data_IF_737114364570
#
_entry.id   IF_737114364570
#
_cell.length_a   1.000
_cell.length_b   1.000
_cell.length_c   1.000
_cell.angle_alpha   90.00
_cell.angle_beta   90.00
_cell.angle_gamma   90.00
#
_symmetry.space_group_name_H-M   'P 1'
#
loop_
_entity.id
_entity.type
_entity.pdbx_description
1 polymer ?
#
# COMPACT_ATOMS: atom_id res chain seq x y z
N UNK A 1 7.88 14.55 20.70
CA UNK A 1 8.37 14.69 19.26
C UNK A 1 7.21 14.79 18.32
N UNK A 2 6.98 15.76 17.23
CA UNK A 2 5.85 16.06 16.93
C UNK A 2 6.34 16.09 15.63
N UNK A 3 6.02 15.46 14.32
CA UNK A 3 6.35 15.23 13.47
C UNK A 3 5.09 15.30 12.19
N UNK A 4 5.02 16.17 11.11
CA UNK A 4 4.03 16.07 10.25
C UNK A 4 4.96 15.16 9.07
N UNK A 5 4.30 13.96 8.71
CA UNK A 5 4.47 13.54 7.31
C UNK A 5 3.44 13.47 6.29
N UNK A 6 3.95 13.74 5.01
CA UNK A 6 3.44 14.10 3.83
C UNK A 6 3.85 12.85 2.45
N UNK A 7 3.14 11.97 2.88
CA UNK A 7 2.53 10.60 1.75
C UNK A 7 1.29 10.86 1.05
N UNK A 8 1.14 10.99 0.48
CA UNK A 8 -0.41 11.29 -0.12
C UNK A 8 -0.72 10.09 -0.86
N UNK A 9 0.09 9.33 -1.86
CA UNK A 9 -0.42 8.66 -2.76
C UNK A 9 0.61 7.93 -3.33
N UNK A 10 0.69 6.62 -3.83
CA UNK A 10 -0.83 5.54 -4.08
C UNK A 10 -1.06 4.64 -3.04
N UNK A 11 -1.46 3.32 -2.64
CA UNK A 11 -2.06 2.82 -1.83
C UNK A 11 -0.86 2.19 -1.60
N UNK A 12 -0.17 1.49 -2.35
CA UNK A 12 1.23 1.15 -2.42
C UNK A 12 2.14 2.08 -1.45
N UNK A 13 1.91 3.02 -1.98
CA UNK A 13 3.33 3.81 -1.34
C UNK A 13 2.82 4.30 -0.49
N UNK A 14 1.20 4.58 0.29
CA UNK A 14 1.23 4.90 1.78
C UNK A 14 1.28 3.76 2.70
N UNK A 15 1.50 2.17 2.46
CA UNK A 15 1.66 1.32 2.71
C UNK A 15 3.30 0.94 3.17
N UNK A 16 4.07 1.31 2.06
CA UNK A 16 4.97 1.15 2.10
C UNK A 16 6.26 2.31 3.30
N UNK A 17 5.51 3.29 3.70
CA UNK A 17 5.84 3.86 4.46
C UNK A 17 5.68 3.74 5.83
N UNK A 18 4.63 2.83 6.45
CA UNK A 18 4.38 2.32 7.87
C UNK A 18 5.71 1.72 8.43
N UNK A 19 6.39 0.99 8.12
CA UNK A 19 7.78 0.40 7.97
C UNK A 19 8.96 1.42 9.17
N UNK A 20 8.90 2.82 8.37
CA UNK A 20 9.86 3.47 8.93
C UNK A 20 9.23 4.50 10.24
N UNK A 21 7.75 5.03 10.43
CA UNK A 21 7.00 4.80 11.50
C UNK A 21 7.98 4.03 12.51
N UNK A 22 7.27 3.14 12.24
CA UNK A 22 7.76 1.41 13.38
C UNK A 22 9.18 1.91 13.85
N UNK A 23 9.93 2.08 12.98
CA UNK A 23 11.44 2.41 13.00
C UNK A 23 11.63 3.51 13.77
N UNK A 24 11.37 4.92 13.60
CA UNK A 24 10.88 6.08 14.35
C UNK A 24 10.85 5.87 15.65
N UNK A 25 9.43 5.33 15.80
CA UNK A 25 8.66 4.95 16.70
C UNK A 25 9.44 4.12 18.54
N UNK A 26 10.64 3.42 17.50
CA UNK A 26 11.81 2.51 18.49
C UNK A 26 12.85 3.32 18.86
N UNK A 27 13.20 3.96 18.16
CA UNK A 27 14.42 4.77 18.27
C UNK A 27 14.31 6.51 19.19
N UNK A 28 13.13 6.67 18.76
CA UNK A 28 13.04 7.95 19.37
C UNK A 28 11.97 8.28 20.23
N UNK A 29 12.25 8.48 21.18
CA UNK A 29 11.27 8.46 22.74
C UNK A 29 9.64 9.61 22.07
N UNK A 30 8.58 9.01 22.90
CA UNK A 30 6.94 9.66 22.64
C UNK A 30 7.10 10.64 21.24
N UNK A 31 7.50 9.89 19.77
CA UNK A 31 7.12 10.53 18.39
C UNK A 31 6.24 10.25 18.13
N UNK A 32 5.43 11.26 17.57
CA UNK A 32 4.16 11.06 17.20
C UNK A 32 3.78 11.71 15.82
N UNK A 33 3.32 11.16 14.79
CA UNK A 33 3.10 11.40 13.69
C UNK A 33 1.66 12.51 13.14
N UNK A 34 1.61 13.61 12.43
CA UNK A 34 0.30 13.62 11.78
C UNK A 34 0.73 13.64 10.19
N UNK A 35 -0.32 12.72 10.00
CA UNK A 35 0.20 12.47 8.49
C UNK A 35 -1.16 12.98 7.62
N UNK A 36 -0.54 13.30 6.30
CA UNK A 36 -0.86 13.88 5.24
C UNK A 36 -1.33 13.04 4.17
N UNK A 37 -2.65 12.88 4.21
CA UNK A 37 -2.47 11.56 2.93
C UNK A 37 -4.28 12.09 2.25
N UNK A 38 -4.10 11.54 0.80
CA UNK A 38 -4.91 11.43 -0.05
C UNK A 38 -6.26 10.98 0.40
N UNK A 39 -7.96 11.98 0.59
CA UNK A 39 -8.80 11.42 0.98
C UNK A 39 -9.23 9.88 1.31
N UNK A 40 -9.30 8.94 -0.28
CA UNK A 40 -9.66 7.63 -0.61
C UNK A 40 -8.60 6.68 0.20
N UNK A 41 -7.16 7.03 1.24
CA UNK A 41 -6.05 5.90 1.70
C UNK A 41 -6.28 6.96 3.15
N UNK A 42 -7.07 7.95 3.60
CA UNK A 42 -7.24 8.14 4.94
C UNK A 42 -7.10 7.65 6.11
N UNK A 43 -7.90 5.88 5.78
CA UNK A 43 -7.73 4.88 6.95
C UNK A 43 -6.94 4.46 7.19
N UNK A 44 -5.70 4.17 6.21
CA UNK A 44 -4.43 3.20 6.30
C UNK A 44 -3.53 3.85 7.65
N UNK A 45 -3.17 4.94 7.56
CA UNK A 45 -2.50 5.86 8.45
C UNK A 45 -2.94 5.31 10.12
N UNK A 46 -4.49 5.06 10.05
CA UNK A 46 -4.88 5.04 11.50
C UNK A 46 -4.88 3.70 12.23
N UNK A 47 -4.65 2.60 11.25
CA UNK A 47 -3.78 1.57 11.59
C UNK A 47 -2.53 1.39 12.47
N UNK A 48 -1.90 2.42 12.26
CA UNK A 48 -0.25 2.86 12.99
C UNK A 48 -0.21 3.48 14.25
N UNK A 49 -0.43 2.75 15.32
CA UNK A 49 -0.14 3.44 16.61
C UNK A 49 0.58 4.80 16.80
N UNK A 50 1.95 4.63 15.89
CA UNK A 50 2.63 6.17 15.97
C UNK A 50 1.59 7.20 15.06
N UNK A 51 0.53 6.96 14.58
CA UNK A 51 -0.07 8.17 13.87
C UNK A 51 -0.94 8.54 14.76
N UNK A 52 -0.78 10.06 15.53
CA UNK A 52 -1.90 10.90 15.96
C UNK A 52 -3.28 11.72 15.22
N UNK A 53 -2.51 11.92 14.17
CA UNK A 53 -3.64 12.44 13.62
C UNK A 53 -3.45 12.02 12.27
N UNK A 54 -4.31 11.99 11.17
CA UNK A 54 -4.98 12.00 10.35
C UNK A 54 -5.28 13.38 9.22
N UNK A 55 -4.69 13.56 8.57
CA UNK A 55 -4.96 15.28 7.37
C UNK A 55 -5.21 14.69 6.37
N UNK A 56 -6.46 14.39 6.25
CA UNK A 56 -7.10 14.02 4.52
C UNK A 56 -6.56 15.10 3.51
N UNK A 57 -6.63 15.32 2.19
CA UNK A 57 -6.10 16.17 1.07
C UNK A 57 -6.65 15.25 0.18
N UNK A 58 -7.49 16.32 -0.67
CA UNK A 58 -8.17 16.20 -2.17
C UNK A 58 -7.77 16.29 -3.17
N UNK A 59 -6.13 16.72 -3.64
CA UNK A 59 -5.56 16.64 -4.39
C UNK A 59 -6.54 16.79 -6.14
N UNK A 60 -6.54 15.23 -6.08
CA UNK A 60 -7.18 14.86 -7.05
C UNK A 60 -8.08 15.52 -7.64
N UNK A 61 -9.21 15.49 -6.38
CA UNK A 61 -10.29 16.10 -6.99
C UNK A 61 -10.39 18.03 -6.86
N UNK A 62 -9.59 18.62 -6.05
CA UNK A 62 -9.63 19.85 -6.42
C UNK A 62 -8.89 20.26 -7.61
N UNK A 63 -8.03 19.53 -8.24
CA UNK A 63 -7.74 20.19 -9.76
C UNK A 63 -8.44 19.91 -10.51
N UNK A 64 -9.65 19.35 -10.58
CA UNK A 64 -10.80 19.09 -11.21
C UNK A 64 -11.85 20.58 -11.58
N UNK A 65 -11.50 21.13 -10.14
CA UNK A 65 -12.26 22.33 -10.03
C UNK A 65 -11.94 23.22 -8.96
N UNK A 66 -10.58 23.35 -9.17
CA UNK A 66 -9.84 24.29 -8.33
C UNK A 66 -10.21 25.87 -7.90
N UNK A 67 -11.39 26.56 -8.59
CA UNK A 67 -11.62 27.76 -9.03
C UNK A 67 -13.11 27.93 -8.06
N UNK A 68 -14.02 26.83 -7.75
CA UNK A 68 -14.89 26.48 -7.46
C UNK A 68 -15.05 26.92 -5.73
N UNK A 69 -15.97 27.72 -5.73
CA UNK A 69 -16.21 28.32 -3.88
C UNK A 69 -16.12 27.22 -3.12
N UNK A 70 -16.90 25.91 -2.98
CA UNK A 70 -16.82 24.83 -1.96
C UNK A 70 -15.59 24.42 -2.08
N UNK A 71 -14.52 24.18 -2.97
CA UNK A 71 -13.09 23.65 -3.16
C UNK A 71 -12.17 24.81 -2.56
N UNK A 72 -12.61 25.59 -2.85
CA UNK A 72 -11.42 27.14 -2.07
C UNK A 72 -11.90 26.69 -0.74
N UNK A 73 -13.10 26.91 -0.09
CA UNK A 73 -13.44 26.61 1.29
C UNK A 73 -12.60 25.73 1.91
N UNK A 74 -12.84 24.59 0.91
CA UNK A 74 -12.04 22.92 1.62
C UNK A 74 -10.78 23.07 1.34
N UNK A 75 -9.71 24.20 1.12
CA UNK A 75 -8.42 24.10 0.82
C UNK A 75 -8.17 24.84 1.72
N UNK A 76 -9.00 26.26 2.39
CA UNK A 76 -8.79 27.13 2.96
C UNK A 76 -8.74 26.06 4.89
N UNK A 77 -9.81 25.62 4.92
CA UNK A 77 -9.96 24.72 6.28
C UNK A 77 -8.43 23.93 6.24
N UNK A 78 -8.39 22.86 5.27
CA UNK A 78 -7.11 22.09 4.81
C UNK A 78 -5.68 22.99 5.15
N UNK A 79 -5.43 24.07 5.01
CA UNK A 79 -4.33 24.84 5.28
C UNK A 79 -4.63 25.31 6.76
N UNK A 80 -5.40 25.91 7.17
CA UNK A 80 -5.72 25.91 8.66
C UNK A 80 -5.62 25.15 9.23
N UNK A 81 -5.92 23.62 9.42
CA UNK A 81 -5.70 22.56 10.31
C UNK A 81 -4.23 22.36 9.76
N UNK A 82 -3.35 22.34 9.17
CA UNK A 82 -2.16 21.97 8.46
C UNK A 82 -1.27 22.83 9.24
N UNK A 83 -1.80 24.22 9.96
CA UNK A 83 -1.14 25.32 10.63
C UNK A 83 -1.32 25.49 11.92
N UNK A 84 -2.26 24.46 12.47
CA UNK A 84 -2.54 24.47 13.84
C UNK A 84 -1.33 23.97 14.82
N UNK A 85 -0.21 23.60 14.15
CA UNK A 85 0.77 22.76 14.97
C UNK A 85 2.26 23.52 14.61
N UNK A 86 2.85 23.89 15.37
CA UNK A 86 4.74 23.46 14.86
C UNK A 86 4.97 22.52 14.95
N UNK A 87 5.51 21.95 13.87
CA UNK A 87 6.43 20.70 14.06
C UNK A 87 7.30 21.07 14.22
N UNK A 88 8.14 19.72 14.85
CA UNK A 88 9.53 19.83 15.08
C UNK A 88 10.43 19.37 13.59
N UNK A 89 9.74 17.90 13.09
CA UNK A 89 10.01 18.21 11.74
C UNK A 89 8.80 17.84 10.67
N UNK A 90 8.83 18.76 9.09
CA UNK A 90 8.19 18.02 8.40
C UNK A 90 9.00 16.95 7.57
N UNK A 91 7.98 15.92 7.05
CA UNK A 91 9.25 14.77 6.24
C UNK A 91 8.08 14.69 4.78
N UNK A 92 8.59 15.22 3.95
CA UNK A 92 8.18 15.11 2.33
C UNK A 92 8.49 13.82 1.96
N UNK A 93 8.04 12.82 2.20
CA UNK A 93 8.65 10.93 1.70
C UNK A 93 7.17 11.33 0.39
N UNK A 94 6.77 11.93 -0.19
CA UNK A 94 5.89 11.65 -1.38
C UNK A 94 6.76 11.90 -2.54
N UNK A 95 8.02 13.40 -2.33
CA UNK A 95 9.08 13.47 -3.58
C UNK A 95 8.25 14.28 -4.69
N UNK A 96 7.11 14.76 -4.54
CA UNK A 96 6.31 15.49 -5.63
C UNK A 96 6.49 17.01 -6.28
N UNK A 97 6.67 17.75 -6.77
CA UNK A 97 5.99 19.37 -6.79
C UNK A 97 5.37 19.75 -6.11
N UNK A 98 4.32 18.92 -6.56
CA UNK A 98 2.68 19.23 -5.97
C UNK A 98 2.70 18.75 -4.40
N UNK A 99 3.25 17.99 -3.82
CA UNK A 99 3.11 17.44 -2.56
C UNK A 99 4.05 18.68 -1.96
N UNK A 100 5.13 19.17 -2.43
CA UNK A 100 6.60 20.55 -1.55
C UNK A 100 5.61 21.80 -1.83
N UNK A 101 4.73 21.63 -2.85
CA UNK A 101 4.19 23.10 -2.68
C UNK A 101 2.77 23.21 -2.61
N UNK A 102 1.84 22.48 -2.59
CA UNK A 102 0.93 22.06 -1.79
C UNK A 102 0.42 21.59 -0.51
N UNK A 103 1.62 21.15 0.52
CA UNK A 103 1.35 20.77 1.59
C UNK A 103 2.66 21.23 2.21
N UNK A 104 3.74 20.98 2.31
CA UNK A 104 4.96 20.83 2.85
C UNK A 104 5.39 22.41 3.17
N UNK A 105 5.26 23.29 2.29
CA UNK A 105 5.62 24.92 2.44
C UNK A 105 4.94 25.23 3.25
N UNK A 106 3.10 24.79 3.27
CA UNK A 106 2.48 25.35 3.89
C UNK A 106 2.56 25.01 5.11
N UNK A 107 3.48 24.34 6.19
CA UNK A 107 3.37 23.67 7.61
C UNK A 107 4.80 24.58 7.55
N UNK A 108 4.50 24.14 8.97
CA UNK A 108 5.46 25.49 9.69
C UNK A 108 6.22 24.59 10.80
N UNK A 109 7.59 24.39 10.25
CA UNK A 109 8.98 23.30 11.00
C UNK A 109 9.75 23.13 10.02
N UNK A 110 10.79 22.31 10.51
CA UNK A 110 11.68 22.32 9.60
C UNK A 110 12.06 21.55 9.00
N UNK A 111 12.18 21.50 7.28
CA UNK A 111 11.44 20.58 6.13
C UNK A 111 12.38 19.72 5.63
N UNK A 112 12.19 18.59 5.69
CA UNK A 112 13.13 17.28 5.48
C UNK A 112 12.41 16.59 4.09
N UNK A 113 13.35 16.27 3.08
CA UNK A 113 12.77 15.52 2.25
C UNK A 113 14.45 15.00 1.27
N UNK A 114 14.04 14.27 -0.15
CA UNK A 114 15.41 13.69 -0.71
C UNK A 114 16.02 14.93 -1.55
N UNK A 115 17.15 14.85 -1.71
CA UNK A 115 17.96 15.49 -2.17
C UNK A 115 17.74 15.53 -3.63
N UNK A 116 18.52 16.14 -4.75
CA UNK A 116 17.71 16.51 -5.80
C UNK A 116 18.25 15.45 -6.95
N UNK A 117 19.38 14.62 -6.30
CA UNK A 117 19.83 13.36 -7.04
C UNK A 117 18.76 12.52 -6.68
N UNK A 118 18.31 12.00 -5.68
CA UNK A 118 17.01 10.99 -5.35
C UNK A 118 16.24 11.17 -4.93
N UNK A 119 15.38 12.46 -5.39
CA UNK A 119 13.79 12.92 -5.26
C UNK A 119 13.50 11.90 -7.13
N UNK A 120 12.61 12.21 -6.71
CA UNK A 120 11.26 11.90 -8.16
C UNK A 120 11.48 12.87 -8.98
N UNK A 121 10.93 14.39 -8.35
CA UNK A 121 11.02 15.56 -9.12
C UNK A 121 11.84 16.46 -8.72
N UNK A 122 12.91 17.07 -9.25
CA UNK A 122 14.16 17.20 -8.28
C UNK A 122 13.68 18.96 -8.31
N UNK A 123 13.16 19.24 -8.85
CA UNK A 123 12.32 21.03 -8.66
C UNK A 123 11.69 21.11 -6.79
N UNK A 124 11.63 19.67 -6.74
CA UNK A 124 10.70 19.92 -5.17
C UNK A 124 11.64 19.93 -4.13
N UNK A 125 12.59 19.33 -4.77
CA UNK A 125 14.16 19.86 -3.32
C UNK A 125 13.90 21.17 -3.36
N UNK A 126 14.03 22.41 -4.04
CA UNK A 126 14.17 23.30 -3.31
C UNK A 126 13.29 24.21 -2.16
N UNK A 127 11.75 23.37 -1.55
CA UNK A 127 11.13 23.67 -0.58
C UNK A 127 11.18 22.69 0.43
N UNK A 128 12.92 22.11 0.46
CA UNK A 128 13.20 21.57 1.93
C UNK A 128 14.19 22.18 2.61
N UNK A 129 14.08 22.17 4.09
CA UNK A 129 15.46 23.32 4.67
C UNK A 129 16.65 22.13 4.69
N UNK A 130 16.29 20.45 4.62
CA UNK A 130 17.49 19.90 5.11
C UNK A 130 17.43 18.58 3.29
N UNK A 131 18.09 17.85 2.87
CA UNK A 131 17.73 17.39 1.37
C UNK A 131 18.85 16.09 1.91
N UNK A 132 17.98 14.95 2.00
CA UNK A 132 19.07 13.98 2.22
C UNK A 132 19.29 12.26 1.05
N UNK A 133 20.27 12.48 0.78
CA UNK A 133 20.89 11.71 -0.50
C UNK A 133 20.51 10.23 0.06
N UNK A 134 19.77 9.47 -0.88
CA UNK A 134 18.62 7.90 -0.60
C UNK A 134 19.24 7.48 -1.63
N UNK A 135 19.45 6.36 -1.84
CA UNK A 135 20.15 5.61 -3.37
C UNK A 135 18.56 5.10 -4.02
N UNK A 136 18.38 5.33 -5.54
CA UNK A 136 17.62 4.69 -5.97
C UNK A 136 17.21 3.22 -6.16
N UNK A 137 18.27 2.87 -6.69
CA UNK A 137 18.77 1.53 -6.32
C UNK A 137 18.16 0.51 -5.04
N UNK A 138 17.60 0.37 -4.39
CA UNK A 138 16.51 -0.31 -3.41
C UNK A 138 15.14 -0.28 -2.95
N UNK A 139 14.63 -1.38 -2.23
CA UNK A 139 13.33 -1.30 -2.07
C UNK A 139 12.71 0.55 -1.58
N UNK A 140 11.27 0.61 -2.43
CA UNK A 140 10.84 1.44 -2.09
C UNK A 140 10.57 1.89 -0.23
N UNK A 141 10.27 0.79 0.33
CA UNK A 141 10.41 0.46 1.53
C UNK A 141 11.99 1.10 2.32
N UNK A 142 12.90 0.64 1.59
CA UNK A 142 13.89 0.98 2.70
C UNK A 142 14.75 1.89 2.42
N UNK A 143 14.29 3.18 1.45
CA UNK A 143 13.97 4.39 0.96
C UNK A 143 13.61 5.18 2.08
N UNK A 144 12.65 4.68 2.13
CA UNK A 144 11.66 5.77 3.22
C UNK A 144 12.06 5.88 4.46
N UNK A 145 12.54 4.03 4.72
CA UNK A 145 13.06 4.02 6.36
C UNK A 145 14.40 4.97 6.33
N UNK A 146 15.27 4.86 5.17
CA UNK A 146 16.80 5.91 5.01
C UNK A 146 16.58 7.68 5.44
N UNK A 147 14.66 7.84 4.23
CA UNK A 147 14.71 9.01 4.73
C UNK A 147 14.79 9.41 6.30
N UNK A 148 13.97 8.46 6.60
CA UNK A 148 13.54 9.22 7.94
C UNK A 148 14.56 8.73 9.39
N UNK A 149 15.46 8.05 8.77
CA UNK A 149 16.70 7.48 9.64
C UNK A 149 17.54 8.60 10.10
N UNK A 150 17.64 9.39 8.53
CA UNK A 150 18.36 10.75 8.09
C UNK A 150 17.89 11.88 8.49
N UNK A 151 16.40 12.42 8.57
CA UNK A 151 15.73 13.57 8.68
C UNK A 151 15.79 13.42 10.28
N UNK A 152 15.40 12.35 11.45
CA UNK A 152 15.36 12.18 12.36
C UNK A 152 15.96 11.88 13.45
N UNK A 153 17.85 11.56 13.04
CA UNK A 153 19.02 11.79 13.60
C UNK A 153 19.33 10.64 14.13
N UNK A 154 18.34 8.52 13.92
CA UNK A 154 18.75 7.88 14.28
C UNK A 154 19.56 7.03 12.98
N UNK A 155 19.95 5.86 13.75
CA UNK A 155 20.41 4.79 12.88
C UNK A 155 19.70 3.38 12.17
N UNK A 156 18.98 3.85 11.00
CA UNK A 156 18.32 2.78 10.29
C UNK A 156 18.63 1.57 10.59
N UNK A 157 17.82 0.85 11.22
CA UNK A 157 17.96 -0.50 11.82
C UNK A 157 18.48 -1.67 10.40
N UNK A 158 18.95 -2.53 10.86
CA UNK A 158 19.49 -3.73 9.80
C UNK A 158 18.60 -4.69 9.53
N UNK A 159 17.46 -4.81 10.12
CA UNK A 159 16.39 -5.78 9.78
C UNK A 159 15.50 -5.21 8.70
N UNK A 160 14.66 -6.39 8.44
CA UNK A 160 13.59 -6.19 7.68
C UNK A 160 12.33 -5.07 7.86
N UNK A 161 11.80 -3.78 7.79
CA UNK A 161 10.83 -3.38 8.38
C UNK A 161 9.37 -4.03 8.42
N UNK A 162 8.82 -3.79 9.83
CA UNK A 162 7.98 -4.22 10.26
C UNK A 162 6.73 -2.80 9.78
N UNK A 163 5.66 -3.47 8.79
CA UNK A 163 4.08 -2.94 9.33
C UNK A 163 3.70 -2.25 10.49
N UNK A 164 3.91 -3.00 11.22
CA UNK A 164 3.27 -2.99 12.90
C UNK A 164 1.85 -3.04 12.82
N UNK A 165 1.03 -3.20 11.50
CA UNK A 165 -0.78 -3.07 11.52
C UNK A 165 -1.17 -4.41 11.16
N UNK A 166 -0.76 -5.59 11.04
CA UNK A 166 -1.34 -7.02 10.78
C UNK A 166 -1.81 -7.68 12.27
N UNK A 167 -1.18 -6.62 13.49
CA UNK A 167 -1.96 -7.53 14.77
C UNK A 167 -3.20 -6.27 14.79
N UNK A 168 -3.51 -5.15 14.40
CA UNK A 168 -4.63 -4.35 14.37
C UNK A 168 -5.96 -5.28 13.74
N UNK A 169 -6.00 -6.36 12.58
CA UNK A 169 -6.72 -7.16 12.31
C UNK A 169 -7.09 -8.40 12.30
N UNK A 170 -5.96 -8.89 13.40
CA UNK A 170 -6.39 -10.03 13.77
C UNK A 170 -7.32 -10.78 14.87
N UNK A 171 -8.28 -11.14 14.57
CA UNK A 171 -9.51 -11.04 15.25
C UNK A 171 -9.29 -13.13 16.23
N UNK A 172 -9.92 -13.19 17.18
CA UNK A 172 -10.08 -14.14 17.80
C UNK A 172 -10.98 -15.21 16.90
N UNK A 173 -11.84 -14.49 16.26
CA UNK A 173 -13.16 -15.46 15.53
C UNK A 173 -12.46 -15.69 14.24
N UNK A 174 -11.24 -15.57 13.65
CA UNK A 174 -11.03 -16.07 12.46
C UNK A 174 -10.14 -17.66 12.78
N UNK A 175 -9.95 -17.77 13.46
CA UNK A 175 -9.63 -18.83 13.91
C UNK A 175 -10.47 -20.54 14.07
N UNK A 176 -12.03 -19.81 13.56
CA UNK A 176 -12.85 -20.72 13.32
C UNK A 176 -13.81 -21.23 11.91
N UNK A 177 -13.22 -19.96 10.94
CA UNK A 177 -13.32 -19.89 10.20
C UNK A 177 -12.92 -20.97 8.97
N UNK A 178 -13.85 -21.37 7.74
CA UNK A 178 -13.11 -22.52 6.99
C UNK A 178 -11.86 -21.84 6.26
N UNK A 179 -10.70 -22.22 6.09
CA UNK A 179 -9.57 -21.90 4.97
C UNK A 179 -10.10 -21.07 4.31
N UNK A 180 -10.14 -20.28 3.89
CA UNK A 180 -10.01 -19.74 2.04
C UNK A 180 -8.47 -19.07 1.70
N UNK A 181 -8.92 -18.83 0.21
CA UNK A 181 -8.03 -17.98 -0.45
C UNK A 181 -8.65 -16.82 -1.21
N UNK A 182 -7.93 -15.84 -1.09
CA UNK A 182 -8.62 -14.50 -1.91
C UNK A 182 -7.60 -14.03 -2.95
N UNK A 183 -8.14 -13.59 -4.06
CA UNK A 183 -8.09 -13.65 -5.49
C UNK A 183 -8.31 -12.34 -5.72
N UNK A 184 -7.51 -11.34 -5.95
CA UNK A 184 -7.13 -9.87 -6.50
C UNK A 184 -6.93 -9.69 -7.95
N UNK A 185 -7.98 -9.77 -8.50
CA UNK A 185 -7.93 -10.22 -10.18
C UNK A 185 -7.83 -9.18 -10.62
N UNK A 186 -7.89 -7.54 -10.08
CA UNK A 186 -8.26 -6.53 -10.74
C UNK A 186 -7.51 -5.37 -9.97
N UNK A 187 -6.81 -4.72 -11.10
CA UNK A 187 -5.90 -3.32 -10.84
C UNK A 187 -6.57 -2.26 -11.89
N UNK A 188 -5.75 -1.47 -11.81
CA UNK A 188 -6.29 0.39 -12.70
C UNK A 188 -6.14 0.37 -13.93
N UNK A 189 -4.49 -0.61 -14.66
CA UNK A 189 -3.54 -0.75 -15.75
C UNK A 189 -4.29 -2.16 -16.69
N UNK A 190 -5.16 -1.71 -17.45
CA UNK A 190 -5.36 -3.29 -18.48
C UNK A 190 -4.09 -4.46 -18.62
N UNK A 191 -2.82 -3.88 -19.31
CA UNK A 191 -1.92 -4.27 -18.83
C UNK A 191 -1.19 -5.43 -17.86
N UNK A 192 -1.87 -5.32 -17.07
CA UNK A 192 -1.54 -6.14 -15.78
C UNK A 192 -2.62 -6.85 -15.37
N UNK A 193 -3.71 -6.96 -15.71
CA UNK A 193 -4.75 -8.26 -15.83
C UNK A 193 -4.44 -9.01 -16.38
N UNK A 194 -4.11 -10.22 -15.16
CA UNK A 194 -4.16 -11.70 -15.79
C UNK A 194 -5.65 -12.14 -16.72
N UNK A 195 -5.50 -13.17 -18.06
CA UNK A 195 -6.16 -13.52 -18.71
C UNK A 195 -7.30 -14.24 -17.67
N UNK A 196 -8.37 -13.88 -18.08
CA UNK A 196 -10.06 -14.84 -17.34
C UNK A 196 -9.72 -16.37 -17.68
N UNK A 197 -9.20 -16.28 -18.52
CA UNK A 197 -9.67 -17.61 -18.69
C UNK A 197 -8.21 -18.55 -17.94
N UNK A 198 -7.33 -17.92 -17.45
CA UNK A 198 -5.75 -18.46 -16.53
C UNK A 198 -6.84 -18.50 -15.31
N UNK A 199 -7.11 -17.20 -14.85
CA UNK A 199 -8.17 -17.48 -13.70
C UNK A 199 -9.07 -18.35 -13.30
N UNK A 200 -9.57 -18.67 -14.62
CA UNK A 200 -10.67 -19.33 -14.36
C UNK A 200 -10.26 -20.72 -14.49
N UNK A 201 -9.09 -21.45 -14.99
CA UNK A 201 -8.12 -22.54 -14.89
C UNK A 201 -7.76 -22.82 -13.98
N UNK A 202 -6.84 -22.00 -13.41
CA UNK A 202 -6.73 -21.80 -11.72
C UNK A 202 -7.54 -22.38 -10.51
N UNK A 203 -8.81 -21.37 -10.59
CA UNK A 203 -10.01 -21.54 -9.74
C UNK A 203 -10.60 -23.08 -9.61
N UNK A 204 -10.63 -24.01 -11.69
CA UNK A 204 -10.91 -24.98 -11.69
C UNK A 204 -9.89 -26.02 -11.13
N UNK A 205 -8.41 -26.07 -10.98
CA UNK A 205 -7.37 -26.90 -10.35
C UNK A 205 -7.54 -26.66 -9.02
N UNK A 206 -8.03 -25.76 -8.15
CA UNK A 206 -8.13 -25.89 -7.08
C UNK A 206 -9.27 -26.17 -6.08
N UNK A 207 -10.10 -26.36 -7.02
CA UNK A 207 -11.55 -27.25 -6.75
C UNK A 207 -11.54 -28.42 -6.03
N UNK A 208 -10.67 -29.59 -6.44
CA UNK A 208 -10.31 -30.42 -5.66
C UNK A 208 -10.32 -30.03 -4.18
N UNK A 209 -9.74 -29.48 -3.71
CA UNK A 209 -8.95 -29.32 -2.14
C UNK A 209 -10.02 -29.14 -1.53
N UNK A 210 -10.98 -28.47 -2.01
CA UNK A 210 -11.72 -27.95 -1.01
C UNK A 210 -12.52 -26.72 -0.43
N UNK A 211 -11.14 -25.83 -0.56
CA UNK A 211 -10.62 -24.42 -0.11
C UNK A 211 -11.36 -23.55 -0.92
N UNK A 212 -12.00 -22.66 -0.14
CA UNK A 212 -13.06 -21.31 -0.96
C UNK A 212 -11.55 -20.69 -1.48
N UNK A 213 -12.54 -19.90 -2.43
CA UNK A 213 -12.10 -18.08 -2.78
C UNK A 213 -12.83 -17.26 -3.12
N UNK A 214 -12.34 -15.71 -2.56
CA UNK A 214 -13.26 -14.87 -2.53
C UNK A 214 -12.37 -14.23 -3.03
N UNK A 215 -13.69 -13.34 -4.06
CA UNK A 215 -13.04 -12.22 -4.64
C UNK A 215 -13.48 -10.84 -4.75
N UNK A 216 -12.88 -10.11 -3.99
CA UNK A 216 -12.91 -8.42 -3.71
C UNK A 216 -12.91 -8.00 -5.28
N UNK A 217 -13.92 -6.60 -4.96
CA UNK A 217 -13.82 -5.61 -6.21
C UNK A 217 -14.00 -4.54 -5.49
N UNK A 218 -13.68 -3.57 -6.18
CA UNK A 218 -13.98 -2.01 -5.68
C UNK A 218 -14.57 -1.23 -6.90
N UNK A 219 -14.85 -2.00 -7.90
CA UNK A 219 -15.70 -0.56 -9.11
C UNK A 219 -16.50 -1.99 -9.82
N UNK A 220 -17.73 -1.23 -10.10
CA UNK A 220 -18.85 -2.33 -11.31
C UNK A 220 -17.82 -3.41 -12.20
N UNK A 221 -17.04 -2.46 -12.87
CA UNK A 221 -16.53 -3.05 -14.32
C UNK A 221 -15.55 -4.64 -13.38
N UNK A 222 -15.03 -4.36 -12.33
CA UNK A 222 -14.62 -5.57 -11.34
C UNK A 222 -15.43 -6.28 -11.00
N UNK A 223 -17.03 -5.74 -10.32
CA UNK A 223 -17.67 -6.76 -9.90
C UNK A 223 -17.95 -7.76 -11.14
N UNK A 224 -18.60 -6.95 -12.15
CA UNK A 224 -18.84 -7.90 -13.47
C UNK A 224 -17.67 -8.89 -13.71
N UNK A 225 -16.29 -8.84 -13.51
CA UNK A 225 -15.25 -9.51 -13.61
C UNK A 225 -15.17 -11.05 -12.88
N UNK A 226 -15.47 -10.15 -11.57
CA UNK A 226 -15.69 -11.29 -10.41
C UNK A 226 -16.85 -12.39 -10.31
N UNK A 227 -17.87 -11.60 -11.56
CA UNK A 227 -18.78 -12.52 -11.53
C UNK A 227 -19.08 -13.52 -12.99
N UNK A 228 -17.96 -13.07 -13.55
CA UNK A 228 -17.94 -14.08 -14.46
C UNK A 228 -16.52 -14.96 -14.43
N UNK A 229 -15.38 -15.13 -13.71
CA UNK A 229 -14.85 -15.44 -12.86
C UNK A 229 -15.12 -16.90 -11.94
N UNK A 230 -16.06 -16.28 -11.20
CA UNK A 230 -16.64 -17.25 -10.26
C UNK A 230 -17.94 -18.26 -11.22
N UNK A 231 -18.72 -18.07 -12.48
CA UNK A 231 -19.39 -18.50 -13.25
C UNK A 231 -19.31 -20.09 -12.87
N UNK A 232 -20.06 -21.21 -12.47
CA UNK A 232 -20.05 -22.46 -12.58
C UNK A 232 -19.04 -22.92 -11.15
N UNK A 233 -18.74 -22.46 -10.26
CA UNK A 233 -18.19 -22.40 -9.43
C UNK A 233 -18.59 -22.26 -8.11
N UNK A 234 -19.22 -23.75 -8.09
CA UNK A 234 -19.21 -23.24 -5.97
C UNK A 234 -18.78 -23.06 -4.89
N UNK A 235 -17.59 -22.92 -5.19
CA UNK A 235 -16.48 -22.97 -4.18
C UNK A 235 -16.17 -21.67 -4.10
N UNK A 236 -16.64 -20.86 -4.33
CA UNK A 236 -15.61 -19.01 -4.84
C UNK A 236 -17.45 -18.45 -4.87
N UNK A 237 -16.40 -17.19 -3.73
CA UNK A 237 -17.17 -16.48 -3.37
C UNK A 237 -17.03 -14.78 -3.62
N UNK A 238 -18.33 -13.99 -4.86
CA UNK A 238 -17.89 -13.04 -4.68
C UNK A 238 -18.57 -12.10 -3.90
N UNK A 239 -17.44 -11.40 -3.37
CA UNK A 239 -18.10 -10.52 -2.07
C UNK A 239 -18.77 -9.49 -2.31
N UNK A 240 -19.56 -9.10 -1.28
CA UNK A 240 -20.25 -7.81 -1.34
C UNK A 240 -19.04 -6.42 -1.61
N UNK A 241 -19.80 -5.04 -1.95
CA UNK A 241 -18.65 -4.32 -1.95
C UNK A 241 -18.54 -4.47 -0.69
N UNK A 242 -16.99 -3.97 -0.27
CA UNK A 242 -16.73 -3.49 0.90
C UNK A 242 -15.62 -2.20 0.94
N UNK A 243 -15.49 -1.78 2.08
CA UNK A 243 -14.69 -0.68 2.80
C UNK A 243 -13.24 -1.09 2.71
N UNK A 244 -11.96 -0.15 2.55
CA UNK A 244 -10.77 -0.82 2.85
C UNK A 244 -10.30 -1.40 4.00
N UNK A 245 -11.05 -1.10 5.20
CA UNK A 245 -11.01 -1.79 6.81
C UNK A 245 -11.49 -3.13 6.35
N UNK A 246 -12.92 -3.00 5.57
CA UNK A 246 -13.57 -4.79 5.24
C UNK A 246 -12.58 -5.93 4.74
N UNK A 247 -11.75 -4.82 3.63
CA UNK A 247 -10.99 -5.86 2.78
C UNK A 247 -9.86 -5.96 3.86
N UNK A 248 -9.37 -5.09 4.32
CA UNK A 248 -8.47 -5.72 5.36
C UNK A 248 -8.54 -6.88 6.40
N UNK A 249 -9.50 -7.03 7.01
CA UNK A 249 -10.31 -8.16 7.67
C UNK A 249 -10.43 -9.31 7.01
N UNK A 250 -10.73 -8.88 5.26
CA UNK A 250 -10.74 -10.11 4.68
C UNK A 250 -8.92 -10.74 4.15
N UNK A 251 -8.77 -9.69 4.32
CA UNK A 251 -7.61 -10.27 3.44
C UNK A 251 -6.20 -11.17 4.96
N UNK A 252 -6.33 -10.78 6.05
CA UNK A 252 -5.70 -11.32 7.41
C UNK A 252 -6.31 -12.11 7.57
N UNK A 253 -7.40 -12.74 7.49
CA UNK A 253 -8.07 -13.98 7.62
C UNK A 253 -7.39 -15.47 6.81
N UNK A 254 -7.11 -14.57 5.56
CA UNK A 254 -6.67 -15.31 4.49
C UNK A 254 -5.86 -16.42 4.44
N UNK A 255 -5.90 -17.43 4.13
CA UNK A 255 -4.31 -19.08 3.96
C UNK A 255 -3.48 -18.48 3.14
N UNK A 256 -3.49 -18.15 2.01
CA UNK A 256 -3.05 -17.16 0.77
C UNK A 256 -3.62 -16.69 0.06
N UNK A 257 -2.74 -15.48 -0.65
CA UNK A 257 -3.78 -14.66 -1.43
C UNK A 257 -3.18 -14.88 -2.95
N UNK A 258 -3.52 -15.00 -3.87
CA UNK A 258 -2.92 -14.64 -5.62
C UNK A 258 -3.64 -13.54 -5.99
N UNK A 259 -2.51 -12.53 -6.94
CA UNK A 259 -2.49 -11.51 -6.88
C UNK A 259 -2.17 -10.80 -8.07
N UNK A 260 -2.64 -10.02 -8.94
CA UNK A 260 -2.03 -9.06 -10.09
C UNK A 260 -1.30 -7.91 -8.91
N UNK A 261 -0.55 -7.08 -9.66
CA UNK A 261 0.22 -6.21 -9.01
C UNK A 261 -0.68 -5.01 -8.80
N UNK A 262 -1.22 -5.09 -7.56
CA UNK A 262 -2.23 -3.57 -7.07
C UNK A 262 -2.13 -3.33 -5.80
N UNK A 263 -2.31 -2.47 -4.92
CA UNK A 263 -2.50 -1.49 -4.23
C UNK A 263 -3.00 -2.87 -2.90
N UNK A 264 -3.95 -3.57 -3.09
CA UNK A 264 -4.40 -4.34 -1.89
C UNK A 264 -2.97 -5.50 -2.15
N UNK A 265 -2.38 -5.73 -2.99
CA UNK A 265 -1.33 -6.76 -2.79
C UNK A 265 -0.13 -6.30 -1.89
N UNK A 266 -0.14 -5.11 -1.79
CA UNK A 266 1.04 -4.17 -0.74
C UNK A 266 0.06 -4.05 0.66
N UNK A 267 -0.75 -4.18 0.52
CA UNK A 267 -1.92 -4.51 2.05
C UNK A 267 -1.49 -5.78 2.38
N UNK A 268 -1.99 -7.03 1.54
CA UNK A 268 -1.59 -8.47 2.02
C UNK A 268 -0.50 -8.47 2.60
N UNK A 269 0.98 -7.77 2.09
CA UNK A 269 1.81 -8.05 2.57
C UNK A 269 2.44 -6.82 3.76
N UNK A 270 1.56 -6.16 3.56
CA UNK A 270 1.69 -5.50 5.20
C UNK A 270 0.53 -5.95 6.58
N UNK A 271 -0.15 -7.03 5.79
CA UNK A 271 -0.99 -7.75 7.26
C UNK A 271 -0.16 -9.36 7.19
N UNK A 272 1.27 -9.20 6.63
CA UNK A 272 2.12 -10.44 6.79
C UNK A 272 1.04 -11.88 6.71
N UNK A 273 0.70 -11.67 5.40
CA UNK A 273 -0.03 -12.96 4.68
C UNK A 273 0.31 -13.36 3.81
N UNK A 274 0.72 -14.44 3.43
CA UNK A 274 1.11 -15.09 2.16
C UNK A 274 0.90 -14.76 0.85
N UNK A 275 1.72 -14.01 -0.22
CA UNK A 275 0.83 -13.76 -1.40
C UNK A 275 1.82 -14.04 -2.41
N UNK A 276 1.21 -14.88 -3.33
CA UNK A 276 1.68 -15.05 -4.97
C UNK A 276 1.12 -13.67 -5.50
N UNK A 277 2.26 -12.81 -6.21
CA UNK A 277 2.03 -11.48 -7.00
C UNK A 277 2.25 -11.82 -8.64
N UNK A 278 1.52 -11.49 -9.30
CA UNK A 278 1.73 -12.11 -11.00
C UNK A 278 2.15 -10.59 -11.03
N UNK A 279 3.19 -10.75 -12.15
CA UNK A 279 3.83 -9.25 -12.40
C UNK A 279 4.09 -9.77 -14.10
N UNK A 280 3.75 -8.62 -15.27
CA UNK A 280 3.79 -8.90 -16.38
C UNK A 280 4.62 -7.68 -16.39
N UNK A 281 4.44 -6.64 -16.98
CA UNK A 281 5.13 -5.45 -17.80
C UNK A 281 6.26 -5.03 -16.15
N UNK A 282 5.56 -5.15 -15.07
CA UNK A 282 6.41 -4.60 -13.78
C UNK A 282 7.42 -5.40 -12.92
N UNK A 283 8.29 -4.74 -12.86
CA UNK A 283 9.71 -5.02 -12.38
C UNK A 283 9.12 -5.01 -10.62
N UNK A 284 9.34 -6.46 -10.34
CA UNK A 284 9.24 -6.65 -8.43
C UNK A 284 10.06 -5.88 -7.42
N UNK A 285 11.22 -6.28 -8.13
CA UNK A 285 12.26 -5.81 -7.30
C UNK A 285 12.51 -4.68 -6.58
N UNK A 286 12.01 -3.49 -7.59
CA UNK A 286 11.83 -2.16 -6.31
C UNK A 286 10.76 -1.80 -5.86
N UNK A 287 9.77 -2.34 -6.38
CA UNK A 287 8.36 -2.28 -5.88
C UNK A 287 7.25 -3.16 -5.15
N UNK A 288 7.78 -4.17 -5.80
CA UNK A 288 7.16 -5.28 -5.17
C UNK A 288 6.63 -5.67 -3.68
N UNK A 289 5.77 -6.81 -3.41
CA UNK A 289 5.16 -7.01 -1.98
C UNK A 289 7.13 -6.86 -1.09
N UNK A 290 6.93 -6.33 -0.10
CA UNK A 290 7.70 -6.30 0.58
C UNK A 290 7.42 -6.97 2.17
N UNK A 291 7.97 -8.24 2.91
CA UNK A 291 7.68 -9.08 3.56
C UNK A 291 8.52 -10.80 3.31
N UNK A 292 8.38 -11.16 4.46
CA UNK A 292 8.74 -12.63 4.40
C UNK A 292 8.20 -13.67 3.14
N UNK A 293 6.83 -13.37 3.00
CA UNK A 293 6.05 -14.72 2.67
C UNK A 293 5.45 -14.22 0.94
N UNK A 294 6.26 -13.05 0.76
CA UNK A 294 5.69 -12.70 -0.72
C UNK A 294 6.57 -13.11 -2.07
N UNK A 295 5.84 -14.17 -2.71
CA UNK A 295 6.62 -14.58 -4.21
C UNK A 295 6.12 -14.22 -5.26
N UNK A 296 6.59 -13.39 -5.93
CA UNK A 296 6.69 -12.22 -7.35
C UNK A 296 6.94 -13.70 -7.80
N UNK A 297 5.97 -13.46 -8.62
CA UNK A 297 6.11 -14.47 -9.94
C UNK A 297 5.81 -13.19 -11.67
N UNK A 298 7.22 -13.39 -12.18
CA UNK A 298 7.74 -12.43 -12.88
C UNK A 298 7.61 -13.44 -14.47
N UNK A 299 6.27 -12.93 -15.42
CA UNK A 299 6.40 -13.40 -16.61
C UNK A 299 7.97 -13.00 -17.42
N UNK A 300 8.26 -13.84 -18.05
CA UNK A 300 9.18 -14.21 -19.22
C UNK A 300 9.49 -13.29 -20.15
N UNK A 301 8.22 -13.26 -20.71
CA UNK A 301 7.56 -12.26 -22.17
C UNK A 301 7.51 -11.25 -21.64
N UNK A 302 7.27 -10.56 -20.01
CA UNK A 302 6.95 -9.29 -19.69
C UNK A 302 5.50 -8.97 -20.31
N UNK A 303 4.62 -10.39 -20.31
CA UNK A 303 2.92 -9.55 -20.62
C UNK A 303 2.24 -10.35 -19.35
N UNK A 304 0.94 -10.77 -19.04
CA UNK A 304 0.45 -11.16 -17.83
C UNK A 304 0.09 -12.50 -18.55
N UNK A 305 0.05 -12.86 -20.04
CA UNK A 305 -0.37 -14.01 -20.32
C UNK A 305 0.47 -15.11 -20.46
N UNK A 306 2.20 -14.55 -20.17
CA UNK A 306 3.18 -15.58 -20.06
C UNK A 306 2.96 -15.87 -18.82
N UNK A 307 2.39 -15.91 -17.82
CA UNK A 307 2.23 -16.74 -16.42
C UNK A 307 1.63 -17.63 -16.89
N UNK A 308 1.58 -19.16 -16.81
CA UNK A 308 0.77 -20.06 -16.94
C UNK A 308 0.23 -20.60 -15.47
N UNK A 309 -1.25 -20.91 -15.03
CA UNK A 309 -1.90 -21.40 -14.11
C UNK A 309 -1.18 -22.35 -13.33
N UNK A 310 -0.71 -23.18 -14.01
CA UNK A 310 0.19 -24.56 -13.14
C UNK A 310 1.87 -23.69 -12.52
N UNK A 311 1.65 -22.88 -12.63
CA UNK A 311 3.35 -22.03 -12.25
C UNK A 311 2.64 -21.45 -11.36
N UNK A 312 1.41 -20.80 -11.06
CA UNK A 312 0.99 -20.53 -9.85
C UNK A 312 0.48 -22.05 -8.57
N UNK A 313 -0.11 -22.79 -9.14
CA UNK A 313 -0.38 -24.16 -8.82
C UNK A 313 0.74 -24.73 -8.35
N UNK A 314 2.03 -24.71 -8.86
CA UNK A 314 3.52 -25.22 -8.12
C UNK A 314 4.22 -24.41 -6.99
N UNK A 315 3.59 -23.11 -6.27
CA UNK A 315 3.54 -22.31 -5.45
C UNK A 315 2.84 -22.19 -4.59
N UNK A 316 1.41 -22.66 -4.90
CA UNK A 316 0.50 -22.18 -4.03
C UNK A 316 0.78 -23.46 -2.34
N UNK A 317 0.82 -24.71 -2.78
CA UNK A 317 1.14 -25.88 -1.59
C UNK A 317 2.65 -25.22 -0.62
N UNK A 318 3.55 -24.57 -1.02
CA UNK A 318 4.95 -24.35 -0.48
C UNK A 318 3.94 -23.11 0.27
N UNK A 319 3.40 -21.88 -0.01
CA UNK A 319 2.67 -20.52 0.44
C UNK A 319 1.90 -21.35 1.39
N UNK A 320 0.58 -22.22 1.26
CA UNK A 320 0.17 -23.18 2.12
C UNK A 320 0.60 -23.42 3.45
N UNK A 321 1.90 -24.04 2.99
CA UNK A 321 2.53 -24.91 4.40
C UNK A 321 3.13 -23.53 5.34
N UNK A 322 3.26 -22.50 4.80
CA UNK A 322 4.02 -21.48 5.13
C UNK A 322 3.29 -20.74 6.38
N UNK A 323 1.55 -21.41 6.06
CA UNK A 323 0.40 -20.40 6.81
C UNK A 323 -0.06 -20.93 8.14
N UNK A 324 0.66 -22.04 8.50
CA UNK A 324 0.62 -23.21 9.70
C UNK A 324 0.89 -22.28 11.07
#
# INVERSE_FOLDING_TARGET
MRVLLVKTSSMGDVLHTLPALTDAKQHVPDIQFDWVVEEGFAQIPTWHNAVENVIPVAIRRWRKNWFRKDIREERAQFRQQLQQHQYDAIIDAQGLLKSAFLVTRLASGSKHGYDRKSIREPIASVFYDHCHSVSKQQHAVERIRDLFADSLGYKKPSGHGDYAIARHFLRKENCYQRPYLVFLHATTRDEKHWPEDHWRQLIADIAPTGVRIKLPWGTEHEHQRALRLAEGFSHVDVLPKLTLAEIAHVLAGAKAVVSVDTGLSHLTAALDRPNITLFGPTDPGLIGGYGKEQHPLKSVDNTMGGIIPSEVMLLLPEVLALSR
#
